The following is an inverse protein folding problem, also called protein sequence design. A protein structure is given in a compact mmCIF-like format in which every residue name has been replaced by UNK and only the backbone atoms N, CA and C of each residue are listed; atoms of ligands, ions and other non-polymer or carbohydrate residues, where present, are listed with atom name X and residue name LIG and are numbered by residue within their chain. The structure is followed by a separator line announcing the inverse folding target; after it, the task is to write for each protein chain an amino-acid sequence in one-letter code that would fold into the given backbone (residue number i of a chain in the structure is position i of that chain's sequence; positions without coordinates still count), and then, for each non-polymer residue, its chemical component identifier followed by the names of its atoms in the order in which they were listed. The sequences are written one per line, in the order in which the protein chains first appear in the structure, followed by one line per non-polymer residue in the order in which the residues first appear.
data_IF_805514594845
#
_entry.id   IF_805514594845
#
_cell.length_a   1.000
_cell.length_b   1.000
_cell.length_c   1.000
_cell.angle_alpha   90.00
_cell.angle_beta   90.00
_cell.angle_gamma   90.00
#
_symmetry.space_group_name_H-M   'P 1'
#
loop_
_entity.id
_entity.type
_entity.pdbx_description
1 polymer ?
#
# COMPACT_ATOMS: atom_id res chain seq x y z
N UNK A 1 5.74 -26.40 -7.78
CA UNK A 1 6.63 -25.10 -9.28
C UNK A 1 6.18 -25.42 -10.48
N UNK A 2 5.83 -26.54 -11.13
CA UNK A 2 4.92 -26.87 -12.36
C UNK A 2 3.96 -26.55 -12.81
N UNK A 3 2.92 -26.90 -11.53
CA UNK A 3 1.60 -26.53 -11.43
C UNK A 3 1.03 -25.02 -11.32
N UNK A 4 2.03 -24.00 -10.71
CA UNK A 4 2.07 -22.84 -10.71
C UNK A 4 2.50 -22.09 -11.83
N UNK A 5 3.58 -22.77 -12.35
CA UNK A 5 4.05 -22.52 -13.93
C UNK A 5 2.92 -22.75 -14.67
N UNK A 6 2.15 -23.45 -15.00
CA UNK A 6 1.09 -23.81 -15.75
C UNK A 6 0.10 -22.65 -16.16
N UNK A 7 -0.49 -22.01 -14.86
CA UNK A 7 -1.52 -20.82 -15.06
C UNK A 7 -0.71 -19.63 -15.48
N UNK A 8 0.65 -19.35 -16.17
CA UNK A 8 1.60 -18.19 -16.21
C UNK A 8 0.59 -17.79 -17.48
N UNK A 9 -0.01 -18.93 -18.72
CA UNK A 9 -0.51 -18.15 -19.70
C UNK A 9 -1.61 -17.37 -19.40
N UNK A 10 -2.98 -18.40 -18.44
CA UNK A 10 -3.75 -17.99 -17.94
C UNK A 10 -3.45 -16.48 -17.26
N UNK A 11 -2.70 -16.39 -16.24
CA UNK A 11 -2.38 -14.94 -15.48
C UNK A 11 -1.95 -13.76 -16.44
N UNK A 12 -1.30 -14.00 -17.44
CA UNK A 12 -1.17 -13.68 -18.48
C UNK A 12 -2.12 -12.54 -19.19
N UNK A 13 -2.81 -13.33 -19.47
CA UNK A 13 -4.28 -12.93 -20.20
C UNK A 13 -5.41 -12.22 -19.26
N UNK A 14 -5.52 -12.89 -18.16
CA UNK A 14 -6.49 -12.40 -17.29
C UNK A 14 -6.49 -12.26 -16.01
N UNK A 15 -4.93 -12.09 -15.83
CA UNK A 15 -4.56 -11.53 -14.33
C UNK A 15 -5.50 -10.28 -13.68
N UNK A 16 -5.58 -9.48 -14.63
CA UNK A 16 -6.22 -8.18 -14.18
C UNK A 16 -7.63 -8.31 -13.58
N UNK A 17 -8.35 -9.05 -14.04
CA UNK A 17 -9.50 -9.75 -14.10
C UNK A 17 -9.67 -10.48 -12.83
N UNK A 18 -8.88 -11.44 -12.68
CA UNK A 18 -8.51 -12.21 -11.18
C UNK A 18 -8.54 -11.51 -10.06
N UNK A 19 -7.40 -10.49 -10.48
CA UNK A 19 -6.85 -9.28 -8.98
C UNK A 19 -8.35 -8.63 -8.75
N UNK A 20 -9.06 -8.33 -9.54
CA UNK A 20 -9.97 -7.32 -9.52
C UNK A 20 -11.05 -8.21 -8.73
N UNK A 21 -11.67 -9.46 -9.39
CA UNK A 21 -12.11 -10.81 -8.47
C UNK A 21 -12.07 -10.44 -6.88
N UNK A 22 -10.34 -10.73 -6.66
CA UNK A 22 -10.01 -10.79 -5.81
C UNK A 22 -10.03 -9.57 -4.86
N UNK A 23 -9.47 -8.38 -4.99
CA UNK A 23 -10.44 -7.43 -4.65
C UNK A 23 -11.79 -7.05 -3.66
N UNK A 24 -12.60 -6.77 -4.58
CA UNK A 24 -14.05 -7.06 -4.73
C UNK A 24 -14.33 -8.16 -4.00
N UNK A 25 -13.66 -9.41 -3.80
CA UNK A 25 -14.02 -10.75 -2.41
C UNK A 25 -13.23 -10.37 -1.24
N UNK A 26 -12.17 -9.74 -1.17
CA UNK A 26 -11.50 -9.58 -0.04
C UNK A 26 -11.69 -8.31 0.78
N UNK A 27 -12.37 -7.25 0.18
CA UNK A 27 -13.12 -5.80 0.75
C UNK A 27 -14.74 -6.12 1.20
N UNK A 28 -15.68 -6.77 0.65
CA UNK A 28 -16.69 -7.27 1.02
C UNK A 28 -16.79 -8.39 2.28
N UNK A 29 -15.47 -9.25 2.30
CA UNK A 29 -15.73 -10.26 2.99
C UNK A 29 -15.13 -9.76 4.75
N UNK A 30 -14.19 -8.53 4.26
CA UNK A 30 -13.13 -8.07 5.42
C UNK A 30 -13.74 -6.50 5.08
N UNK A 31 -14.00 -5.70 5.40
CA UNK A 31 -14.50 -4.64 5.48
C UNK A 31 -13.54 -4.03 6.10
N UNK A 32 -12.54 -4.22 7.22
CA UNK A 32 -11.96 -3.27 7.99
C UNK A 32 -10.89 -3.31 7.10
N UNK A 33 -9.95 -3.92 6.05
CA UNK A 33 -9.21 -3.65 5.50
C UNK A 33 -10.01 -2.47 4.46
N UNK A 34 -10.68 -1.66 4.10
CA UNK A 34 -11.06 -1.02 3.50
C UNK A 34 -9.94 0.53 4.22
N UNK A 35 -9.94 0.36 5.09
CA UNK A 35 -9.08 1.33 5.83
C UNK A 35 -7.56 1.08 5.37
N UNK A 36 -7.16 -0.07 4.58
CA UNK A 36 -5.58 -0.14 4.46
C UNK A 36 -5.50 0.20 3.10
N UNK A 37 -6.26 -0.36 2.19
CA UNK A 37 -5.97 -0.58 0.40
C UNK A 37 -7.14 1.10 -0.28
N UNK A 38 -6.40 2.08 -0.55
CA UNK A 38 -6.42 3.47 -1.31
C UNK A 38 -7.95 2.74 -1.75
N UNK A 39 -9.28 2.61 -1.86
CA UNK A 39 -10.52 3.09 -2.84
C UNK A 39 -10.74 3.66 -3.60
N UNK A 40 -10.03 4.79 -4.17
CA UNK A 40 -9.74 5.55 -5.24
C UNK A 40 -8.93 4.88 -6.32
N UNK A 41 -7.76 4.02 -6.39
CA UNK A 41 -7.19 3.17 -6.82
C UNK A 41 -7.81 1.61 -7.22
N UNK A 42 -8.50 1.31 -5.98
CA UNK A 42 -9.37 0.59 -6.51
C UNK A 42 -10.22 0.61 -7.38
N UNK A 43 -10.51 1.28 -7.38
CA UNK A 43 -11.70 2.40 -8.54
C UNK A 43 -11.23 1.90 -10.03
N UNK A 44 -10.40 2.90 -9.92
CA UNK A 44 -9.21 2.85 -11.43
C UNK A 44 -8.83 1.44 -11.97
N UNK A 45 -8.72 0.30 -11.23
CA UNK A 45 -8.20 -0.42 -11.51
C UNK A 45 -6.30 -0.05 -11.10
N UNK A 46 -6.08 0.52 -10.44
CA UNK A 46 -4.24 1.10 -10.40
C UNK A 46 -4.14 0.17 -9.70
N UNK A 47 -4.59 -0.74 -8.80
CA UNK A 47 -4.06 -1.61 -7.63
C UNK A 47 -4.12 -3.27 -8.51
N UNK A 48 -5.16 -3.32 -8.81
CA UNK A 48 -5.25 -4.33 -9.42
C UNK A 48 -4.16 -5.01 -10.52
N UNK A 49 -4.03 -3.93 -11.78
CA UNK A 49 -2.43 -4.08 -12.41
C UNK A 49 -1.47 -4.01 -11.44
N UNK A 50 -1.42 -3.74 -10.59
CA UNK A 50 0.07 -3.54 -9.72
C UNK A 50 0.18 -5.43 -9.73
N UNK A 51 -0.79 -5.46 -8.68
CA UNK A 51 -0.66 -6.94 -8.32
C UNK A 51 -1.04 -7.96 -9.25
N UNK A 52 -1.47 -7.70 -10.39
CA UNK A 52 -1.65 -8.71 -11.52
C UNK A 52 -0.05 -8.99 -11.97
N UNK A 53 0.14 -7.92 -12.05
CA UNK A 53 2.01 -8.05 -12.68
C UNK A 53 2.70 -8.76 -11.56
N UNK A 54 2.72 -8.67 -9.92
CA UNK A 54 3.33 -8.86 -9.38
C UNK A 54 3.13 -10.98 -8.98
N UNK A 55 1.92 -10.73 -9.18
CA UNK A 55 1.69 -12.47 -8.88
C UNK A 55 2.20 -13.15 -10.59
N UNK A 56 1.84 -12.57 -11.12
CA UNK A 56 2.49 -13.16 -12.90
C UNK A 56 3.87 -12.95 -12.67
N UNK A 57 4.98 -11.96 -12.04
CA UNK A 57 5.94 -11.90 -12.00
C UNK A 57 6.83 -13.39 -11.25
N UNK A 58 5.88 -13.63 -9.94
CA UNK A 58 6.67 -14.16 -9.25
C UNK A 58 6.19 -16.00 -9.69
N UNK A 59 4.71 -16.40 -10.07
CA UNK A 59 4.74 -17.26 -10.83
C UNK A 59 5.87 -17.90 -11.95
N UNK A 60 6.52 -16.98 -12.91
CA UNK A 60 7.69 -16.81 -14.07
C UNK A 60 9.04 -17.23 -13.48
N UNK A 61 8.81 -16.66 -12.54
CA UNK A 61 10.18 -17.01 -11.37
C UNK A 61 9.99 -17.37 -10.49
N UNK A 62 9.28 -18.59 -9.85
CA UNK A 62 9.27 -19.17 -8.56
C UNK A 62 10.13 -19.92 -8.87
N UNK A 63 10.94 -20.54 -9.29
CA UNK A 63 12.28 -21.55 -9.07
C UNK A 63 13.68 -20.71 -8.89
N UNK A 64 13.68 -19.30 -9.09
CA UNK A 64 14.36 -18.58 -8.70
C UNK A 64 13.79 -17.27 -8.10
N UNK A 65 13.20 -16.75 -6.82
CA UNK A 65 12.10 -15.23 -6.69
C UNK A 65 13.77 -14.59 -6.65
N UNK A 66 14.93 -14.89 -6.17
CA UNK A 66 16.24 -13.68 -6.05
C UNK A 66 16.07 -12.87 -7.38
N UNK A 67 15.70 -12.71 -8.35
CA UNK A 67 15.72 -11.87 -9.78
C UNK A 67 14.59 -10.87 -9.26
N UNK A 68 13.21 -11.42 -8.30
CA UNK A 68 12.61 -10.45 -7.93
C UNK A 68 13.29 -9.31 -7.26
N UNK A 69 14.05 -9.80 -6.19
CA UNK A 69 14.81 -8.79 -5.12
C UNK A 69 14.22 -6.89 -5.30
N UNK A 70 14.41 -6.12 -6.39
CA UNK A 70 14.21 -5.41 -6.61
C UNK A 70 12.60 -4.61 -6.29
N UNK A 71 12.07 -6.00 -6.80
CA UNK A 71 10.49 -5.73 -6.63
C UNK A 71 9.78 -6.04 -5.08
N UNK A 72 10.54 -7.05 -4.74
CA UNK A 72 10.41 -7.39 -3.13
C UNK A 72 10.57 -6.34 -2.08
N UNK A 73 12.38 -5.21 -2.62
CA UNK A 73 12.20 -4.22 -1.87
C UNK A 73 11.05 -2.63 -2.26
N UNK A 74 10.98 -2.69 -3.21
CA UNK A 74 9.66 -1.67 -3.94
C UNK A 74 8.60 -2.04 -3.07
N UNK A 75 8.08 -2.95 -3.00
CA UNK A 75 6.60 -3.41 -2.21
C UNK A 75 6.64 -3.63 -1.01
N UNK A 76 7.89 -3.90 -0.30
CA UNK A 76 7.58 -4.18 1.14
C UNK A 76 8.26 -2.51 1.61
N UNK A 77 8.87 -1.84 0.88
CA UNK A 77 8.77 -0.48 1.47
C UNK A 77 7.61 0.21 1.36
N UNK A 78 6.82 0.12 0.61
CA UNK A 78 5.10 0.51 -0.04
C UNK A 78 4.47 0.23 1.41
N UNK A 79 4.27 -1.31 1.43
CA UNK A 79 3.81 -1.88 2.71
C UNK A 79 3.99 -1.49 3.90
N UNK A 80 5.21 -0.72 4.31
CA UNK A 80 5.75 -0.41 5.80
C UNK A 80 4.88 0.85 5.93
N UNK A 81 5.10 1.66 4.97
CA UNK A 81 4.51 2.86 4.80
C UNK A 81 3.19 3.03 5.35
N UNK A 82 2.74 1.91 4.69
CA UNK A 82 1.27 1.74 4.85
C UNK A 82 0.52 0.72 6.00
N UNK A 83 1.37 0.50 7.18
CA UNK A 83 1.71 -0.39 7.95
C UNK A 83 1.20 -2.08 8.05
N UNK A 84 1.26 -2.11 6.76
CA UNK A 84 0.50 -3.54 6.69
C UNK A 84 1.77 -4.86 7.42
N UNK A 85 0.70 -5.45 7.95
CA UNK A 85 1.49 -6.24 9.26
C UNK A 85 1.48 -7.88 8.63
N UNK A 86 2.37 -8.85 9.46
CA UNK A 86 1.82 -10.28 9.22
C UNK A 86 0.41 -10.89 9.27
N UNK A 87 -0.14 -10.14 10.05
CA UNK A 87 -1.84 -10.77 10.37
C UNK A 87 -2.75 -10.45 8.57
N UNK A 88 -2.15 -9.56 8.02
CA UNK A 88 -2.92 -9.26 6.95
C UNK A 88 -2.79 -10.18 6.04
N UNK A 89 -1.49 -11.00 5.86
CA UNK A 89 -1.26 -11.88 4.89
C UNK A 89 -2.34 -13.39 4.91
N UNK A 90 -2.57 -13.78 5.81
CA UNK A 90 -3.11 -14.86 5.89
C UNK A 90 -5.15 -14.69 5.38
N UNK A 91 -5.31 -13.58 5.51
CA UNK A 91 -6.49 -12.72 4.76
C UNK A 91 -6.30 -12.60 3.28
N UNK A 92 -5.34 -12.18 2.95
CA UNK A 92 -4.93 -11.79 1.72
C UNK A 92 -4.76 -13.33 0.58
N UNK A 93 -4.06 -13.77 1.67
CA UNK A 93 -4.08 -15.36 0.73
C UNK A 93 -5.31 -16.17 1.18
N UNK A 94 -5.91 -16.63 1.86
CA UNK A 94 -7.06 -17.02 1.86
C UNK A 94 -8.29 -16.53 0.94
N UNK A 95 -8.38 -14.97 0.26
CA UNK A 95 -9.02 -14.87 -0.64
C UNK A 95 -8.62 -14.59 -1.80
N UNK A 96 -7.11 -14.60 -2.09
CA UNK A 96 -6.03 -15.05 -3.41
C UNK A 96 -6.71 -16.32 -3.65
N UNK A 97 -6.27 -17.59 -3.60
CA UNK A 97 -6.89 -18.86 -3.37
C UNK A 97 -8.13 -19.10 -3.99
N UNK A 98 -9.57 -18.30 -3.16
CA UNK A 98 -10.06 -18.80 -3.39
C UNK A 98 -10.92 -17.97 -4.93
N UNK A 99 -10.12 -16.88 -5.15
CA UNK A 99 -10.23 -16.00 -6.17
C UNK A 99 -9.66 -17.06 -7.49
N UNK A 100 -8.26 -17.64 -7.15
CA UNK A 100 -8.42 -18.48 -8.24
C UNK A 100 -9.20 -19.75 -8.75
N UNK A 101 -9.29 -20.68 -7.05
CA UNK A 101 -10.53 -21.64 -7.18
C UNK A 101 -11.71 -20.93 -8.58
N UNK A 102 -12.30 -20.01 -7.83
CA UNK A 102 -13.71 -19.32 -8.39
C UNK A 102 -13.24 -19.29 -9.75
N UNK A 103 -12.26 -18.32 -9.88
CA UNK A 103 -12.16 -17.56 -11.17
C UNK A 103 -11.67 -18.52 -12.89
N UNK A 104 -10.74 -19.54 -12.18
CA UNK A 104 -10.59 -20.89 -12.76
C UNK A 104 -11.44 -22.12 -12.98
N UNK A 105 -12.40 -22.06 -12.29
CA UNK A 105 -13.38 -22.94 -11.93
C UNK A 105 -12.89 -24.45 -11.64
N UNK A 106 -11.73 -24.40 -10.79
CA UNK A 106 -10.96 -25.55 -10.52
C UNK A 106 -11.52 -25.77 -8.90
N UNK A 107 -11.73 -27.47 -8.30
CA UNK A 107 -11.68 -26.94 -7.17
C UNK A 107 -10.81 -26.82 -6.00
N UNK A 108 -11.57 -26.22 -4.93
CA UNK A 108 -10.57 -25.92 -3.83
C UNK A 108 -9.64 -26.95 -3.56
N UNK A 109 -9.57 -27.70 -3.28
CA UNK A 109 -9.00 -28.87 -2.72
C UNK A 109 -8.41 -29.23 -3.77
N UNK A 110 -8.13 -28.94 -4.83
CA UNK A 110 -6.93 -29.57 -6.04
C UNK A 110 -5.64 -29.36 -6.00
N UNK A 111 -5.07 -29.99 -6.29
CA UNK A 111 -3.20 -30.12 -6.53
C UNK A 111 -3.33 -28.38 -6.73
N UNK A 112 -3.97 -27.83 -7.94
CA UNK A 112 -3.40 -26.55 -8.45
C UNK A 112 -3.46 -25.40 -7.05
N UNK A 113 -4.74 -25.32 -6.41
CA UNK A 113 -5.02 -24.53 -5.00
C UNK A 113 -3.61 -25.24 -3.87
N UNK A 114 -3.20 -26.32 -3.53
CA UNK A 114 -2.76 -26.76 -2.60
C UNK A 114 -1.12 -26.24 -3.45
N UNK A 115 -1.07 -25.65 -4.42
CA UNK A 115 0.41 -25.58 -4.87
C UNK A 115 0.46 -23.84 -4.95
N UNK A 116 -0.04 -23.37 -5.32
CA UNK A 116 -0.35 -21.67 -5.04
C UNK A 116 -0.43 -21.14 -3.45
N UNK A 117 -1.14 -22.86 -2.65
CA UNK A 117 -0.84 -21.72 -1.12
C UNK A 117 0.31 -21.96 -0.79
N UNK A 118 1.36 -23.41 -1.23
CA UNK A 118 3.04 -23.07 -0.80
C UNK A 118 3.15 -21.96 -1.73
N UNK A 119 2.96 -21.48 -2.50
CA UNK A 119 3.91 -20.54 -3.50
C UNK A 119 3.02 -19.16 -2.63
N UNK A 120 2.05 -19.25 -2.34
CA UNK A 120 2.06 -17.88 -1.73
C UNK A 120 2.74 -17.49 -0.32
N UNK A 121 2.62 -18.84 0.41
CA UNK A 121 2.91 -18.67 1.90
C UNK A 121 4.86 -18.60 1.68
N UNK A 122 5.30 -19.31 0.59
CA UNK A 122 6.56 -18.59 0.76
C UNK A 122 6.67 -16.89 0.18
N UNK A 123 6.19 -16.73 -0.73
CA UNK A 123 6.34 -15.29 -1.00
C UNK A 123 5.79 -14.05 0.06
N UNK A 124 5.04 -14.53 0.98
CA UNK A 124 4.49 -14.03 2.07
C UNK A 124 5.63 -13.74 3.07
N UNK A 125 6.25 -14.73 3.60
CA UNK A 125 7.23 -15.33 4.29
C UNK A 125 8.36 -14.20 3.94
N UNK A 126 9.03 -14.51 2.52
CA UNK A 126 9.65 -13.49 1.99
C UNK A 126 9.72 -12.20 2.72
N UNK A 127 8.27 -11.34 1.72
CA UNK A 127 7.84 -10.16 2.77
C UNK A 127 7.87 -9.68 3.91
N UNK A 128 7.00 -10.51 4.26
CA UNK A 128 7.26 -10.35 6.14
C UNK A 128 8.61 -10.38 6.88
N UNK A 129 9.43 -10.94 6.13
CA UNK A 129 10.91 -11.30 6.41
C UNK A 129 11.80 -9.54 6.37
N UNK A 130 11.61 -8.81 4.89
CA UNK A 130 11.89 -7.90 4.65
C UNK A 130 11.24 -6.77 5.08
N UNK A 131 9.91 -6.41 5.41
CA UNK A 131 9.13 -5.61 6.20
C UNK A 131 9.36 -5.67 7.49
N UNK A 132 9.76 -6.68 8.39
CA UNK A 132 10.48 -6.35 9.82
C UNK A 132 11.62 -6.12 9.84
N UNK A 133 12.35 -5.67 8.87
CA UNK A 133 13.86 -5.30 8.93
C UNK A 133 13.59 -3.99 8.59
N UNK A 134 12.85 -3.47 7.61
CA UNK A 134 12.51 -2.38 7.43
C UNK A 134 11.82 -1.29 8.81
N UNK A 135 10.78 -1.83 9.39
CA UNK A 135 10.11 -1.41 10.54
C UNK A 135 11.33 -1.34 11.68
N UNK A 136 12.28 -2.52 12.05
CA UNK A 136 12.79 -2.14 13.15
C UNK A 136 13.89 -0.69 12.77
N UNK A 137 13.96 -0.74 11.17
CA UNK A 137 15.43 0.38 10.57
C UNK A 137 15.03 1.55 11.18
N UNK A 138 13.38 1.51 11.00
CA UNK A 138 12.83 3.36 10.66
C UNK A 138 12.49 3.33 12.43
N UNK A 139 12.33 2.75 13.05
CA UNK A 139 12.29 2.70 14.66
C UNK A 139 13.33 2.98 15.00
N UNK A 140 14.82 2.71 14.84
CA UNK A 140 16.29 2.71 14.82
C UNK A 140 16.87 4.60 15.13
N UNK A 141 16.31 4.88 13.73
CA UNK A 141 16.50 6.30 13.59
C UNK A 141 16.19 7.29 14.27
N UNK A 142 17.20 8.14 14.67
CA UNK A 142 16.86 9.68 15.06
C UNK A 142 15.33 9.86 14.76
N UNK A 143 14.57 10.57 15.33
CA UNK A 143 13.34 10.56 15.31
C UNK A 143 12.30 9.82 14.23
N UNK A 144 12.62 8.26 13.89
CA UNK A 144 11.94 7.20 13.36
C UNK A 144 11.36 6.76 14.04
N UNK A 145 9.66 6.12 13.26
CA UNK A 145 9.19 5.60 13.96
C UNK A 145 8.52 4.19 13.07
N UNK A 146 7.67 3.32 13.59
CA UNK A 146 6.89 2.12 12.93
C UNK A 146 5.59 2.87 13.02
N UNK A 147 5.10 2.21 12.07
CA UNK A 147 3.44 2.37 11.91
C UNK A 147 2.75 3.73 11.80
N UNK A 148 1.62 4.13 11.99
CA UNK A 148 1.18 5.50 12.20
C UNK A 148 1.87 5.99 12.90
N UNK A 149 2.15 7.43 12.82
CA UNK A 149 2.13 8.45 13.67
C UNK A 149 1.10 9.92 13.44
N UNK A 150 0.71 10.47 14.93
CA UNK A 150 -0.47 11.67 14.50
C UNK A 150 0.27 12.71 14.20
N UNK A 151 -0.03 13.74 13.28
CA UNK A 151 0.31 15.11 12.84
C UNK A 151 -0.45 16.08 12.51
N UNK A 152 0.00 17.53 12.78
CA UNK A 152 -1.14 18.33 12.79
C UNK A 152 -1.07 19.46 11.30
N UNK A 153 -2.15 19.47 10.82
CA UNK A 153 -1.62 20.12 9.74
C UNK A 153 -1.00 21.90 10.20
N UNK A 154 -0.10 21.60 10.02
CA UNK A 154 0.52 23.43 10.60
C UNK A 154 0.37 24.36 9.73
N UNK A 155 0.18 23.89 8.21
CA UNK A 155 -0.17 25.34 7.60
C UNK A 155 -0.92 24.82 5.93
N UNK A 156 -1.51 25.75 5.27
CA UNK A 156 -2.11 25.23 4.00
C UNK A 156 -1.26 26.65 3.47
N UNK A 157 -1.06 26.13 1.93
CA UNK A 157 -0.15 27.89 1.31
C UNK A 157 -1.04 27.25 -0.23
N UNK A 158 -1.73 28.34 -0.93
CA UNK A 158 -2.02 28.03 -1.87
C UNK A 158 -0.93 27.91 -3.57
N UNK A 159 -1.15 26.52 -4.24
CA UNK A 159 0.13 26.83 -5.14
C UNK A 159 -0.64 26.62 -6.98
N UNK A 160 -0.25 27.08 -7.66
CA UNK A 160 -1.01 27.41 -9.29
C UNK A 160 -1.76 26.09 -9.42
N UNK A 161 -1.12 24.85 -8.75
CA UNK A 161 -1.76 23.76 -8.88
C UNK A 161 -2.71 22.81 -8.21
N UNK A 162 -2.51 23.70 -7.06
CA UNK A 162 -3.06 22.85 -5.84
C UNK A 162 -3.12 23.21 -4.58
N UNK A 163 -2.13 22.78 -3.20
CA UNK A 163 -1.81 23.48 -2.26
C UNK A 163 -1.00 22.52 -1.47
N UNK A 164 -0.06 23.62 -0.88
CA UNK A 164 1.60 22.80 -0.45
C UNK A 164 0.70 22.90 1.84
N UNK A 165 0.89 21.52 2.11
CA UNK A 165 0.55 21.33 3.10
C UNK A 165 1.48 21.28 4.07
N UNK A 166 2.09 21.93 5.29
CA UNK A 166 3.09 21.59 6.15
C UNK A 166 2.44 20.49 7.55
N UNK A 167 3.15 20.11 7.51
CA UNK A 167 3.04 18.73 8.84
C UNK A 167 3.70 18.69 10.06
N UNK A 168 3.28 18.95 11.09
CA UNK A 168 4.16 18.78 12.45
C UNK A 168 3.72 17.54 13.57
N UNK A 169 4.41 17.11 13.73
CA UNK A 169 4.13 16.00 14.94
C UNK A 169 3.46 16.62 16.41
N UNK A 170 2.37 16.02 16.65
CA UNK A 170 1.20 16.66 17.53
C UNK A 170 1.77 16.18 19.04
N UNK A 171 2.78 15.41 19.07
CA UNK A 171 3.34 14.95 20.03
C UNK A 171 4.96 15.84 20.52
N UNK A 172 5.41 16.35 20.01
CA UNK A 172 5.83 17.93 19.96
C UNK A 172 7.40 16.61 20.06
N UNK A 173 7.71 15.04 19.45
CA UNK A 173 8.78 14.65 19.99
C UNK A 173 9.43 14.96 18.48
N UNK A 174 10.41 14.87 18.21
CA UNK A 174 11.11 15.01 17.14
C UNK A 174 10.87 13.58 15.98
N UNK A 175 10.70 14.27 14.93
CA UNK A 175 10.41 13.37 13.44
C UNK A 175 12.02 13.62 12.68
N UNK A 176 11.85 12.03 11.97
CA UNK A 176 12.99 11.99 11.23
C UNK A 176 13.34 12.65 9.63
N UNK A 177 14.61 13.24 9.33
CA UNK A 177 14.55 13.95 8.54
C UNK A 177 14.03 12.78 7.13
N UNK A 178 13.82 13.64 5.93
CA UNK A 178 13.78 12.99 4.72
C UNK A 178 14.85 13.42 3.27
N UNK A 179 15.24 12.44 2.81
CA UNK A 179 15.56 13.35 1.46
C UNK A 179 14.79 13.38 0.46
N UNK A 180 15.06 13.96 -0.22
CA UNK A 180 14.36 14.42 -1.54
C UNK A 180 13.79 12.81 -2.36
N UNK A 181 12.70 12.67 -2.92
CA UNK A 181 12.68 11.28 -3.41
C UNK A 181 12.20 10.31 -3.03
N UNK A 182 12.16 10.64 -1.31
CA UNK A 182 11.36 9.80 0.02
C UNK A 182 10.30 10.39 0.30
N UNK A 183 9.02 9.76 0.30
CA UNK A 183 7.57 9.84 0.43
C UNK A 183 7.27 9.27 1.59
N UNK A 184 5.94 10.04 2.21
CA UNK A 184 5.45 9.55 3.21
C UNK A 184 4.25 9.26 3.15
N UNK A 185 3.30 7.87 3.37
CA UNK A 185 1.56 7.80 3.73
C UNK A 185 0.57 8.55 4.62
N UNK A 186 0.37 9.33 4.11
CA UNK A 186 -0.97 10.68 4.89
C UNK A 186 -2.30 9.76 4.71
N UNK A 187 -3.00 9.32 6.15
CA UNK A 187 -3.94 8.42 6.36
C UNK A 187 -5.17 9.56 6.64
N UNK A 188 -5.97 9.99 6.19
CA UNK A 188 -7.09 10.50 6.73
C UNK A 188 -8.66 10.03 6.96
N UNK A 189 -8.96 10.49 7.53
CA UNK A 189 -11.01 10.17 7.68
C UNK A 189 -11.52 10.83 6.31
N UNK A 190 -12.41 9.64 5.70
CA UNK A 190 -13.66 10.15 4.53
C UNK A 190 -14.69 11.10 5.25
N UNK A 191 -14.45 11.80 4.59
CA UNK A 191 -16.14 12.87 5.21
C UNK A 191 -17.48 11.64 4.65
N UNK A 192 -18.09 11.88 5.43
CA UNK A 192 -19.77 11.08 5.01
C UNK A 192 -19.20 9.36 5.68
N UNK A 193 -18.09 8.95 5.38
CA UNK A 193 -17.45 7.34 5.76
C UNK A 193 -16.99 6.95 7.14
N UNK A 194 -17.38 6.06 7.90
CA UNK A 194 -16.46 5.54 8.50
C UNK A 194 -15.32 4.69 8.49
N UNK A 195 -14.65 5.45 7.83
CA UNK A 195 -13.35 4.70 7.11
C UNK A 195 -12.49 5.85 7.04
N UNK A 196 -10.62 5.08 6.58
CA UNK A 196 -9.50 5.81 6.80
C UNK A 196 -9.25 5.38 5.53
N UNK A 197 -8.42 6.72 4.78
CA UNK A 197 -7.53 6.42 3.44
C UNK A 197 -6.47 6.70 3.46
N UNK A 198 -5.48 6.10 3.00
CA UNK A 198 -4.21 6.27 2.89
C UNK A 198 -3.63 6.71 1.18
N UNK A 199 -2.73 7.57 1.43
CA UNK A 199 -1.89 7.61 -0.27
C UNK A 199 -0.85 8.62 0.32
N UNK A 200 -0.05 8.05 -0.65
CA UNK A 200 1.71 8.42 -0.56
C UNK A 200 2.18 9.81 -1.14
N UNK A 201 3.00 10.33 -0.31
CA UNK A 201 3.04 12.01 -0.70
C UNK A 201 5.14 12.29 -1.07
N UNK A 202 5.19 12.38 -1.98
CA UNK A 202 6.56 12.15 -2.14
C UNK A 202 7.70 13.88 -1.95
N UNK A 203 8.71 14.02 -1.63
CA UNK A 203 9.20 14.98 -1.53
C UNK A 203 10.40 15.70 -2.32
N UNK A 204 9.90 16.61 -2.52
CA UNK A 204 10.33 17.11 -3.89
C UNK A 204 11.90 18.10 -3.17
N UNK A 205 11.76 18.28 -2.06
CA UNK A 205 13.16 18.78 -1.40
C UNK A 205 13.23 17.94 -0.41
N UNK A 206 14.52 17.69 -0.12
CA UNK A 206 14.72 17.36 1.64
C UNK A 206 14.18 18.03 2.42
N UNK A 207 13.59 17.09 3.41
CA UNK A 207 12.79 17.44 4.92
C UNK A 207 13.88 17.34 6.15
N UNK A 208 14.23 18.98 7.29
CA UNK A 208 15.14 18.54 7.74
C UNK A 208 14.72 19.70 9.23
N UNK A 209 13.46 19.91 8.83
CA UNK A 209 13.04 21.19 10.14
C UNK A 209 12.23 21.30 11.01
N UNK A 210 11.94 19.55 11.03
CA UNK A 210 10.90 19.09 12.11
C UNK A 210 9.42 19.20 11.73
N UNK A 211 9.31 19.39 10.52
CA UNK A 211 7.82 19.02 9.66
C UNK A 211 8.57 18.73 8.44
N UNK A 212 6.74 18.40 7.48
CA UNK A 212 6.83 17.61 6.53
C UNK A 212 6.28 18.56 5.84
N UNK A 213 6.93 19.11 4.37
CA UNK A 213 5.78 19.77 3.27
C UNK A 213 6.16 19.37 2.20
N UNK A 214 5.12 19.05 1.88
CA UNK A 214 4.36 18.60 0.42
C UNK A 214 3.13 19.40 -0.45
N UNK A 215 3.20 18.99 -1.28
CA UNK A 215 2.39 19.65 -2.84
C UNK A 215 1.27 18.49 -2.84
N UNK A 216 0.12 19.15 -2.82
CA UNK A 216 -1.57 17.80 -3.01
C UNK A 216 -1.77 18.85 -3.96
N UNK A 217 -2.04 18.05 -5.38
CA UNK A 217 -2.85 18.58 -6.16
C UNK A 217 -4.11 17.64 -6.52
N UNK A 218 -5.12 18.31 -7.53
CA UNK A 218 -6.27 17.63 -7.47
C UNK A 218 -6.16 16.57 -8.51
N UNK A 219 -6.75 15.59 -8.44
CA UNK A 219 -6.50 14.02 -9.03
C UNK A 219 -7.90 14.37 -10.26
N UNK A 220 -7.76 14.30 -11.26
CA UNK A 220 -9.02 14.33 -12.46
C UNK A 220 -9.29 12.46 -12.29
N UNK A 221 -10.62 12.78 -12.75
CA UNK A 221 -11.16 11.27 -12.58
C UNK A 221 -10.95 10.52 -11.02
N UNK A 222 -11.33 11.00 -10.17
CA UNK A 222 -11.37 10.66 -8.85
C UNK A 222 -12.88 10.09 -8.26
N UNK A 223 -12.67 9.39 -7.13
CA UNK A 223 -13.86 9.29 -6.68
C UNK A 223 -14.30 9.81 -4.87
N UNK A 224 -15.52 9.69 -4.61
CA UNK A 224 -15.33 10.68 -3.01
C UNK A 224 -14.48 9.97 -2.20
N UNK A 225 -13.57 8.70 -2.77
CA UNK A 225 -12.14 8.58 -1.70
C UNK A 225 -11.06 8.79 -1.46
N UNK A 226 -11.10 9.78 -2.27
CA UNK A 226 -9.90 10.25 -2.88
C UNK A 226 -9.33 11.31 -1.97
N UNK A 227 -7.98 10.73 -1.57
CA UNK A 227 -7.08 11.63 -0.40
C UNK A 227 -6.60 12.78 -1.26
N UNK A 228 -6.56 13.04 -2.00
CA UNK A 228 -5.51 14.42 -2.78
C UNK A 228 -6.69 15.41 -2.33
N UNK A 229 -8.25 14.95 -2.98
CA UNK A 229 -9.14 16.16 -3.04
C UNK A 229 -10.11 15.95 -1.82
N UNK A 230 -10.18 15.46 -0.87
CA UNK A 230 -9.82 15.65 0.00
C UNK A 230 -9.54 16.56 1.30
N UNK A 231 -8.10 16.33 0.95
CA UNK A 231 -6.96 16.86 1.63
C UNK A 231 -7.14 18.94 1.34
N UNK A 232 -7.46 18.74 -0.27
CA UNK A 232 -7.86 20.27 -0.78
C UNK A 232 -9.01 20.96 -0.67
N UNK A 233 -10.15 20.05 0.18
CA UNK A 233 -11.68 21.12 -0.04
C UNK A 233 -11.75 20.40 1.30
N UNK A 234 -11.40 19.65 2.17
CA UNK A 234 -12.08 19.33 3.62
C UNK A 234 -11.46 19.82 4.92
N UNK A 235 -10.15 20.14 4.28
CA UNK A 235 -8.53 19.88 5.57
C UNK A 235 -8.26 21.18 5.92
N UNK A 236 -8.56 21.61 7.23
CA UNK A 236 -7.64 23.47 7.64
C UNK A 236 -6.64 23.26 8.54
N UNK A 237 -5.64 24.09 8.69
CA UNK A 237 -4.85 24.15 9.83
C UNK A 237 -5.74 23.57 11.04
N UNK A 238 -4.89 22.94 11.93
CA UNK A 238 -5.37 22.52 13.11
C UNK A 238 -5.88 20.97 12.91
N UNK A 239 -6.54 20.37 11.52
CA UNK A 239 -7.21 19.53 11.41
C UNK A 239 -5.91 18.05 11.28
N UNK A 240 -6.08 17.23 12.25
CA UNK A 240 -4.99 15.79 12.08
C UNK A 240 -5.00 14.92 11.79
N UNK A 241 -3.95 14.18 11.00
CA UNK A 241 -3.95 13.17 10.03
C UNK A 241 -2.68 12.13 10.63
N UNK A 242 -2.87 10.90 10.35
CA UNK A 242 -1.93 10.05 9.87
C UNK A 242 -0.81 9.77 9.15
N UNK A 243 0.34 9.75 9.64
CA UNK A 243 1.71 9.73 9.03
C UNK A 243 2.25 8.64 9.23
N UNK A 244 3.23 8.01 8.02
CA UNK A 244 4.12 7.10 7.68
C UNK A 244 5.52 7.72 7.81
N UNK A 245 6.34 6.84 9.06
CA UNK A 245 7.51 7.38 8.78
C UNK A 245 8.52 7.33 7.22
N UNK A 246 9.13 8.48 6.72
CA UNK A 246 10.09 8.77 5.28
C UNK A 246 10.12 7.49 4.68
N UNK A 247 10.07 6.82 3.99
CA UNK A 247 10.78 5.78 3.06
C UNK A 247 11.26 5.98 1.64
N UNK A 248 11.85 5.67 1.45
CA UNK A 248 12.43 5.70 0.26
C UNK A 248 12.76 4.44 -0.71
N UNK A 249 11.94 4.10 -1.97
CA UNK A 249 11.62 3.01 -2.66
C UNK A 249 12.71 3.26 -3.87
#
# INVERSE_FOLDING_TARGET
IELVKSTVPVLRENGVALTGYFYNRMLNNNPELKNIFNLDHQATGRQSRALAAAVLAYAENIENPSVLAKAIEHISTKHVSLDIQPDHYPIVGDNLLHSISEVLNVPFESELIAAWKEAYMQLAAILIGAEKQKYAGLAAQNGGWAGWRTFEVAAIESTETGKRLSLKAQDAQPIMDAEAGSYISVKIQVPAHDIQQPLQFTFAKPQTAGQYVFDVKAEPNHTEYSVANILLNNYNVGDVVQVSAPVKG
#
